data_IF_310014353894
#
_entry.id   IF_310014353894
#
_cell.length_a   1.000
_cell.length_b   1.000
_cell.length_c   1.000
_cell.angle_alpha   90.00
_cell.angle_beta   90.00
_cell.angle_gamma   90.00
#
_symmetry.space_group_name_H-M   'P 1'
#
loop_
_entity.id
_entity.type
_entity.pdbx_description
1 polymer ?
#
# COMPACT_ATOMS: atom_id res chain seq x y z
N UNK A 1 -0.07 -0.92 2.02
CA UNK A 1 -0.37 -1.96 1.19
C UNK A 1 -1.69 -1.91 0.88
N UNK A 2 -2.08 -2.16 -0.74
CA UNK A 2 -3.37 -2.25 -1.48
C UNK A 2 -4.26 -3.00 -0.44
N UNK A 3 -5.28 -3.11 -0.15
CA UNK A 3 -6.28 -3.62 0.95
C UNK A 3 -7.16 -3.85 0.17
N UNK A 4 -6.87 -5.68 -0.31
CA UNK A 4 -8.02 -6.32 -1.07
C UNK A 4 -9.92 -5.73 -0.92
N UNK A 5 -9.97 -5.19 0.09
CA UNK A 5 -11.59 -4.81 0.54
C UNK A 5 -11.73 -3.13 -0.10
N UNK A 6 -10.56 -2.84 -0.33
CA UNK A 6 -10.52 -1.59 -1.21
C UNK A 6 -11.17 -2.00 -2.77
N UNK A 7 -10.44 -3.00 -3.76
CA UNK A 7 -10.53 -3.33 -4.74
C UNK A 7 -12.18 -3.97 -4.47
N UNK A 8 -12.73 -4.78 -3.56
CA UNK A 8 -14.08 -5.66 -3.38
C UNK A 8 -14.91 -4.00 -3.56
N UNK A 9 -14.86 -3.24 -2.53
CA UNK A 9 -15.86 -2.11 -2.47
C UNK A 9 -15.81 -1.26 -3.67
N UNK A 10 -14.97 -1.28 -4.58
CA UNK A 10 -14.83 -0.75 -5.92
C UNK A 10 -16.03 -1.44 -6.74
N UNK A 11 -15.33 -2.79 -6.72
CA UNK A 11 -16.56 -3.83 -7.52
C UNK A 11 -17.58 -3.91 -7.25
N UNK A 12 -17.71 -3.75 -5.96
CA UNK A 12 -19.57 -3.72 -5.62
C UNK A 12 -20.31 -2.23 -6.07
N UNK A 13 -19.52 -1.36 -5.65
CA UNK A 13 -20.44 0.22 -6.42
C UNK A 13 -20.17 -0.31 -8.37
N UNK A 14 -19.54 -0.43 -8.27
CA UNK A 14 -19.21 -0.90 -10.11
C UNK A 14 -20.92 -1.07 -10.60
N UNK A 15 -20.96 -2.22 -9.84
CA UNK A 15 -22.06 -3.41 -9.65
C UNK A 15 -23.80 -3.06 -9.81
N UNK A 16 -23.29 -2.45 -8.69
CA UNK A 16 -24.22 -1.57 -8.19
C UNK A 16 -25.20 -0.16 -9.12
N UNK A 17 -23.98 0.15 -9.85
CA UNK A 17 -24.48 1.44 -10.76
C UNK A 17 -24.42 1.04 -12.57
N UNK A 18 -24.44 -0.66 -12.89
CA UNK A 18 -24.79 -1.53 -13.78
C UNK A 18 -26.94 -1.09 -14.08
N UNK A 19 -27.13 -0.18 -15.13
CA UNK A 19 -28.68 -0.25 -15.43
C UNK A 19 -29.27 -1.79 -15.50
N UNK A 20 -30.28 -2.10 -15.38
CA UNK A 20 -31.12 -2.71 -15.31
C UNK A 20 -31.23 -3.62 -16.61
N UNK A 21 -31.29 -3.01 -17.77
CA UNK A 21 -31.45 -3.24 -18.99
C UNK A 21 -29.93 -3.83 -19.70
N UNK A 22 -28.39 -3.92 -18.80
CA UNK A 22 -27.53 -4.11 -19.16
C UNK A 22 -27.26 -5.52 -18.90
N UNK A 23 -27.89 -6.07 -17.84
CA UNK A 23 -28.15 -7.46 -17.03
C UNK A 23 -27.66 -8.43 -18.43
N UNK A 24 -27.66 -8.59 -19.73
CA UNK A 24 -27.79 -9.18 -20.85
C UNK A 24 -26.05 -9.39 -20.78
N UNK A 25 -25.32 -8.17 -20.75
CA UNK A 25 -23.84 -7.59 -20.99
C UNK A 25 -23.46 -7.52 -19.59
N UNK A 26 -24.05 -8.03 -18.79
CA UNK A 26 -23.47 -8.04 -17.50
C UNK A 26 -21.73 -8.65 -17.36
N UNK A 27 -21.48 -9.84 -18.35
CA UNK A 27 -20.19 -10.31 -17.74
C UNK A 27 -19.27 -9.77 -18.66
N UNK A 28 -19.33 -9.29 -19.43
CA UNK A 28 -18.68 -8.34 -20.35
C UNK A 28 -18.29 -7.49 -19.93
N UNK A 29 -19.23 -6.31 -19.16
CA UNK A 29 -19.19 -5.17 -18.62
C UNK A 29 -17.53 -5.54 -17.29
N UNK A 30 -18.08 -6.46 -16.38
CA UNK A 30 -17.63 -6.94 -15.39
C UNK A 30 -16.28 -7.18 -15.88
N UNK A 31 -16.02 -8.18 -16.88
CA UNK A 31 -14.74 -8.46 -17.44
C UNK A 31 -13.79 -7.31 -18.17
N UNK A 32 -14.36 -5.97 -18.54
CA UNK A 32 -14.16 -5.02 -19.49
C UNK A 32 -13.52 -4.16 -17.77
N UNK A 33 -14.04 -3.85 -16.99
CA UNK A 33 -14.06 -3.46 -15.32
C UNK A 33 -12.73 -3.75 -14.66
N UNK A 34 -13.14 -5.29 -14.79
CA UNK A 34 -11.53 -6.19 -14.02
C UNK A 34 -10.45 -5.66 -14.61
N UNK A 35 -10.53 -5.43 -16.21
CA UNK A 35 -8.92 -5.34 -17.35
C UNK A 35 -8.52 -3.83 -17.16
N UNK A 36 -9.30 -2.65 -16.72
CA UNK A 36 -9.70 -1.50 -16.51
C UNK A 36 -9.03 -1.05 -15.15
N UNK A 37 -9.55 -1.84 -14.41
CA UNK A 37 -8.69 -1.95 -12.73
C UNK A 37 -7.60 -2.20 -12.85
N UNK A 38 -7.18 -3.70 -13.38
CA UNK A 38 -5.77 -4.25 -13.42
C UNK A 38 -4.95 -3.32 -13.91
N UNK A 39 -4.83 -2.64 -15.03
CA UNK A 39 -4.33 -1.44 -16.01
C UNK A 39 -4.00 -0.61 -14.92
N UNK A 40 -4.79 0.15 -14.47
CA UNK A 40 -4.80 1.13 -13.13
C UNK A 40 -3.80 0.87 -12.33
N UNK A 41 -4.37 -0.38 -11.72
CA UNK A 41 -3.14 -0.62 -10.42
C UNK A 41 -1.68 -0.96 -11.35
N UNK A 42 -1.48 -1.56 -12.10
CA UNK A 42 -0.52 -1.50 -12.78
C UNK A 42 0.52 -0.09 -13.26
N UNK A 43 -0.56 0.69 -13.11
CA UNK A 43 0.03 2.17 -13.17
C UNK A 43 0.28 3.14 -12.09
N UNK A 44 0.25 2.49 -11.23
CA UNK A 44 0.38 2.88 -9.69
C UNK A 44 1.87 2.30 -9.42
N UNK A 45 2.90 3.19 -8.99
CA UNK A 45 4.50 2.67 -8.73
C UNK A 45 4.14 2.28 -7.26
N UNK A 46 3.39 0.65 -7.29
CA UNK A 46 2.97 0.14 -6.12
C UNK A 46 4.91 -0.59 -6.30
N UNK A 47 5.24 -0.78 -4.78
CA UNK A 47 6.12 -1.53 -4.40
C UNK A 47 5.51 -2.72 -3.43
N UNK A 48 6.65 -4.13 -3.97
CA UNK A 48 6.32 -4.75 -3.50
C UNK A 48 6.06 -5.64 -1.88
N UNK A 49 5.41 -6.13 -1.53
CA UNK A 49 5.63 -6.64 -0.11
C UNK A 49 6.90 -7.22 0.67
N UNK A 50 7.58 -7.38 -0.14
CA UNK A 50 9.00 -7.47 -0.16
C UNK A 50 9.72 -6.67 0.14
N UNK A 51 9.95 -5.54 -0.70
CA UNK A 51 10.64 -4.60 -0.78
C UNK A 51 9.93 -3.55 0.07
N UNK A 52 8.60 -3.16 0.56
CA UNK A 52 8.23 -2.40 2.12
C UNK A 52 8.87 -3.26 2.99
N UNK A 53 9.08 -4.83 3.36
CA UNK A 53 9.25 -5.25 4.51
C UNK A 53 10.97 -4.84 4.60
N UNK A 54 11.37 -4.90 4.09
CA UNK A 54 12.88 -4.55 3.55
C UNK A 54 13.16 -3.01 3.72
N UNK A 55 12.50 -2.01 3.61
CA UNK A 55 12.48 -0.75 3.98
C UNK A 55 12.32 -0.66 5.45
N UNK A 56 11.28 -1.48 5.71
CA UNK A 56 10.76 -1.50 7.26
C UNK A 56 11.92 -2.00 8.40
N UNK A 57 12.35 -2.90 7.78
CA UNK A 57 13.76 -3.20 8.76
C UNK A 57 14.78 -2.45 8.38
N UNK A 58 15.35 -1.36 7.20
CA UNK A 58 16.35 -0.51 7.29
C UNK A 58 15.52 0.21 8.11
N UNK A 59 14.43 1.23 8.33
CA UNK A 59 14.24 2.13 9.17
C UNK A 59 14.13 1.93 10.79
N UNK A 60 13.63 0.41 11.00
CA UNK A 60 13.85 0.15 12.07
C UNK A 60 15.47 0.25 12.50
N UNK A 61 16.82 -0.32 11.97
CA UNK A 61 18.05 -0.48 12.03
C UNK A 61 18.48 1.30 12.80
N UNK A 62 17.65 1.90 11.46
CA UNK A 62 17.86 3.49 11.29
C UNK A 62 18.03 4.55 12.94
N UNK A 63 16.82 3.76 13.14
CA UNK A 63 16.02 4.03 14.68
C UNK A 63 17.08 3.82 15.99
N UNK A 64 17.16 2.64 15.56
CA UNK A 64 17.91 2.24 16.69
C UNK A 64 19.62 2.30 16.81
N UNK A 65 20.47 2.61 15.76
CA UNK A 65 21.49 3.65 15.71
C UNK A 65 21.47 4.90 16.01
N UNK A 66 20.20 5.53 15.81
CA UNK A 66 20.12 6.77 16.36
C UNK A 66 20.12 7.00 17.73
N UNK A 67 19.08 6.19 18.18
CA UNK A 67 19.54 5.83 19.90
C UNK A 67 20.42 5.88 20.60
N UNK A 68 20.56 4.93 19.79
CA UNK A 68 22.54 4.54 20.34
C UNK A 68 23.43 6.06 20.25
N UNK A 69 23.33 6.61 19.15
CA UNK A 69 24.01 8.40 19.03
C UNK A 69 23.98 9.12 20.45
N UNK A 70 22.36 9.06 20.84
CA UNK A 70 21.92 9.89 21.56
C UNK A 70 22.43 9.77 22.92
N UNK A 71 21.95 8.51 23.23
CA UNK A 71 22.80 8.02 24.25
C UNK A 71 24.50 8.20 24.23
N UNK A 72 25.12 8.09 23.44
CA UNK A 72 26.38 8.10 23.57
C UNK A 72 26.76 9.72 23.75
N UNK A 73 26.07 10.54 22.98
CA UNK A 73 26.18 12.13 23.11
C UNK A 73 25.92 12.57 24.32
N UNK A 74 24.65 11.96 25.13
CA UNK A 74 24.30 12.31 26.54
C UNK A 74 25.38 12.06 27.31
N UNK A 75 26.04 10.82 27.20
CA UNK A 75 26.95 10.56 28.51
C UNK A 75 28.07 11.39 28.24
N UNK A 76 28.66 11.11 26.89
CA UNK A 76 29.75 12.59 26.26
C UNK A 76 29.68 14.09 26.95
N UNK A 77 28.35 14.34 26.84
CA UNK A 77 27.62 15.36 27.49
C UNK A 77 27.93 15.57 29.44
N UNK A 78 27.30 14.57 29.79
CA UNK A 78 27.58 14.26 30.96
C UNK A 78 29.17 14.26 31.62
N UNK A 79 29.87 13.75 31.00
CA UNK A 79 31.38 13.51 31.53
C UNK A 79 32.33 14.63 31.04
N UNK A 80 31.36 15.83 30.50
CA UNK A 80 32.09 17.02 30.23
C UNK A 80 31.71 18.19 31.05
N UNK A 81 31.21 17.55 32.21
CA UNK A 81 30.83 19.07 33.13
C UNK A 81 31.93 18.10 34.47
#
# INVERSE_FOLDING_TARGET
MLNPKIIEDLAEKFTQSIPPGAKAFQKDIESNFKQAMQSVISRLDLVTREEFDVQTKVLARTREKIEQLEKTLEAMQTNKS
#
